data_IF_188605073111
#
_entry.id   IF_188605073111
#
_cell.length_a   1.000
_cell.length_b   1.000
_cell.length_c   1.000
_cell.angle_alpha   90.00
_cell.angle_beta   90.00
_cell.angle_gamma   90.00
#
_symmetry.space_group_name_H-M   'P 1'
#
loop_
_entity.id
_entity.type
_entity.pdbx_description
1 polymer ?
#
# COMPACT_ATOMS: atom_id res chain seq x y z
N UNK A 1 -30.63 -27.78 -3.53
CA UNK A 1 -30.98 -26.59 -3.86
C UNK A 1 -29.32 -26.06 -4.10
N UNK A 2 -28.78 -26.42 -5.10
CA UNK A 2 -27.06 -25.53 -4.97
C UNK A 2 -26.74 -24.54 -4.73
N UNK A 3 -25.68 -23.96 -4.68
CA UNK A 3 -25.29 -22.59 -4.08
C UNK A 3 -24.34 -22.02 -5.39
N UNK A 4 -24.61 -20.61 -5.63
CA UNK A 4 -24.36 -20.08 -6.75
C UNK A 4 -22.74 -19.86 -6.84
N UNK A 5 -21.66 -20.37 -8.07
CA UNK A 5 -20.50 -19.63 -7.30
C UNK A 5 -19.78 -18.40 -7.35
N UNK A 6 -19.61 -17.94 -6.70
CA UNK A 6 -19.23 -16.44 -6.29
C UNK A 6 -18.52 -16.38 -7.37
N UNK A 7 -18.30 -14.87 -8.03
CA UNK A 7 -17.60 -14.38 -9.01
C UNK A 7 -16.38 -13.86 -8.86
N UNK A 8 -15.00 -14.56 -9.62
CA UNK A 8 -13.83 -14.35 -9.51
C UNK A 8 -14.15 -12.69 -9.97
N UNK A 9 -13.14 -11.62 -9.04
CA UNK A 9 -12.56 -10.36 -9.82
C UNK A 9 -11.94 -10.33 -10.50
N UNK A 10 -12.30 -10.06 -12.27
CA UNK A 10 -11.73 -9.75 -13.28
C UNK A 10 -10.44 -8.40 -13.03
N UNK A 11 -9.29 -8.81 -12.97
CA UNK A 11 -8.61 -7.20 -12.89
C UNK A 11 -8.13 -6.83 -14.49
N UNK A 12 -8.50 -6.47 -15.24
CA UNK A 12 -8.48 -6.21 -16.45
C UNK A 12 -7.21 -4.82 -17.01
N UNK A 13 -6.40 -5.56 -17.05
CA UNK A 13 -5.19 -4.67 -17.33
C UNK A 13 -4.94 -4.64 -19.25
N UNK A 14 -5.03 -3.03 -19.36
CA UNK A 14 -4.26 -2.66 -20.48
C UNK A 14 -2.45 -2.94 -21.06
N UNK A 15 -2.20 -4.02 -21.18
CA UNK A 15 -0.86 -4.51 -21.53
C UNK A 15 0.25 -4.58 -22.86
N UNK A 16 0.69 -3.60 -22.49
CA UNK A 16 2.52 -3.63 -23.11
C UNK A 16 3.05 -4.41 -22.79
N UNK A 17 3.90 -4.83 -23.72
CA UNK A 17 4.99 -6.44 -23.51
C UNK A 17 5.84 -6.50 -22.50
N UNK A 18 6.50 -5.34 -22.32
CA UNK A 18 8.18 -5.30 -21.96
C UNK A 18 7.98 -4.58 -20.37
N UNK A 19 7.23 -4.12 -19.88
CA UNK A 19 7.49 -3.67 -18.50
C UNK A 19 7.84 -4.32 -17.45
N UNK A 20 9.12 -4.16 -16.56
CA UNK A 20 9.69 -5.31 -15.35
C UNK A 20 8.33 -5.06 -14.68
N UNK A 21 7.81 -6.04 -14.00
CA UNK A 21 7.11 -6.08 -12.70
C UNK A 21 7.75 -5.46 -11.37
N UNK A 22 6.99 -4.61 -11.20
CA UNK A 22 7.25 -4.20 -9.67
C UNK A 22 6.75 -4.75 -8.44
N UNK A 23 5.35 -4.90 -8.59
CA UNK A 23 5.05 -5.49 -7.69
C UNK A 23 4.12 -7.43 -8.48
N UNK A 24 4.82 -8.39 -7.92
CA UNK A 24 3.65 -9.50 -8.52
C UNK A 24 3.30 -11.03 -7.74
N UNK A 25 2.57 -10.79 -7.51
CA UNK A 25 1.73 -11.97 -6.65
C UNK A 25 1.67 -13.31 -7.59
N UNK A 26 1.70 -14.60 -7.23
CA UNK A 26 1.55 -15.74 -7.91
C UNK A 26 0.94 -16.99 -7.32
N UNK A 27 -0.45 -17.42 -7.14
CA UNK A 27 -0.87 -18.26 -7.11
C UNK A 27 -1.05 -18.29 -5.81
N UNK A 28 -1.56 -16.98 -5.09
CA UNK A 28 -0.77 -16.27 -3.77
C UNK A 28 -2.48 -16.74 -3.05
N UNK A 29 -2.61 -17.57 -1.75
CA UNK A 29 -3.41 -17.57 -0.82
C UNK A 29 -2.66 -16.97 0.24
N UNK A 30 -3.75 -16.53 1.23
CA UNK A 30 -3.67 -16.27 2.84
C UNK A 30 -4.94 -16.34 3.55
N UNK A 31 -4.73 -16.51 4.92
CA UNK A 31 -5.26 -16.71 5.93
C UNK A 31 -5.52 -15.99 7.06
N UNK A 32 -6.45 -16.04 7.61
CA UNK A 32 -6.11 -15.48 9.40
C UNK A 32 -6.62 -16.30 9.87
N UNK A 33 -5.45 -17.07 10.75
CA UNK A 33 -5.97 -18.78 11.36
C UNK A 33 -6.45 -19.33 10.28
N UNK A 34 -7.60 -19.99 10.94
CA UNK A 34 -8.68 -21.48 10.08
C UNK A 34 -9.12 -20.55 8.90
N UNK A 35 -9.27 -19.06 8.74
CA UNK A 35 -9.98 -18.82 7.18
C UNK A 35 -9.36 -17.97 6.97
N UNK A 36 -9.27 -19.19 5.40
CA UNK A 36 -8.61 -18.37 3.79
C UNK A 36 -9.45 -17.71 3.44
N UNK A 37 -8.65 -16.17 3.32
CA UNK A 37 -9.52 -14.93 2.31
C UNK A 37 -9.28 -15.13 0.84
N UNK A 38 -7.77 -15.61 0.51
CA UNK A 38 -7.19 -15.53 -0.73
C UNK A 38 -7.14 -17.10 -1.39
N UNK A 39 -7.61 -16.80 -2.59
CA UNK A 39 -7.70 -18.63 -2.80
C UNK A 39 -7.24 -18.52 -4.01
N UNK A 40 -5.87 -18.73 -4.30
CA UNK A 40 -4.90 -18.31 -4.62
C UNK A 40 -5.30 -17.06 -6.30
N UNK A 41 -4.97 -16.22 -5.83
CA UNK A 41 -4.74 -15.23 -6.82
C UNK A 41 -3.38 -15.00 -7.57
N UNK A 42 -3.44 -14.14 -8.98
CA UNK A 42 -2.16 -13.54 -9.61
C UNK A 42 -2.51 -12.24 -9.85
N UNK A 43 -1.28 -11.71 -9.30
CA UNK A 43 -1.77 -9.73 -9.60
C UNK A 43 -0.02 -9.64 -10.12
N UNK A 44 0.18 -8.67 -11.15
CA UNK A 44 1.24 -8.20 -11.50
C UNK A 44 1.38 -6.51 -11.57
N UNK A 45 1.90 -5.82 -10.87
CA UNK A 45 1.90 -4.21 -11.31
C UNK A 45 3.22 -4.16 -12.01
N UNK A 46 3.16 -3.72 -13.05
CA UNK A 46 4.36 -2.92 -14.25
C UNK A 46 5.20 -1.62 -13.06
N UNK A 47 6.31 -1.01 -13.78
CA UNK A 47 6.58 0.16 -13.46
C UNK A 47 5.76 1.42 -13.92
N UNK A 48 5.42 2.60 -13.43
CA UNK A 48 4.56 3.63 -13.81
C UNK A 48 2.96 3.27 -13.85
N UNK A 49 2.57 1.80 -13.75
CA UNK A 49 1.41 1.48 -13.60
C UNK A 49 0.48 1.84 -12.02
N UNK A 50 -0.99 2.39 -12.61
CA UNK A 50 -1.54 2.07 -11.27
C UNK A 50 -2.85 1.26 -11.58
N UNK A 51 -3.15 0.61 -11.01
CA UNK A 51 -3.72 -0.43 -10.31
C UNK A 51 -5.10 -0.43 -9.83
N UNK A 52 -6.05 -0.44 -9.78
CA UNK A 52 -6.89 -0.48 -8.73
C UNK A 52 -7.92 -2.07 -8.70
N UNK A 53 -8.15 -2.70 -7.16
CA UNK A 53 -8.58 -3.35 -6.98
C UNK A 53 -10.26 -3.25 -6.75
N UNK A 54 -11.02 -3.42 -7.26
CA UNK A 54 -12.26 -3.61 -7.30
C UNK A 54 -13.33 -4.69 -6.95
N UNK A 55 -14.14 -5.00 -6.38
CA UNK A 55 -15.28 -5.81 -5.90
C UNK A 55 -16.05 -5.47 -4.39
N UNK A 56 -16.81 -6.56 -3.81
CA UNK A 56 -17.92 -6.27 -2.71
C UNK A 56 -16.76 -6.09 -1.57
N UNK A 57 -17.37 -5.87 -0.29
CA UNK A 57 -16.94 -6.21 0.96
C UNK A 57 -16.43 -7.70 0.88
N UNK A 58 -15.52 -7.57 1.83
CA UNK A 58 -15.08 -9.21 2.43
C UNK A 58 -14.33 -9.91 1.12
N UNK A 59 -14.52 -9.80 -0.28
CA UNK A 59 -13.86 -10.07 -1.61
C UNK A 59 -12.40 -10.28 -1.43
N UNK A 60 -11.98 -9.70 0.00
CA UNK A 60 -10.25 -10.07 0.41
C UNK A 60 -9.76 -8.85 -0.30
N UNK A 61 -9.93 -7.75 -0.99
CA UNK A 61 -9.02 -6.68 -1.85
C UNK A 61 -8.05 -6.06 -0.63
N UNK A 62 -8.19 -5.99 0.74
CA UNK A 62 -7.45 -5.46 2.21
C UNK A 62 -6.84 -6.28 2.79
N UNK A 63 -6.96 -7.88 2.54
CA UNK A 63 -6.25 -8.67 2.65
C UNK A 63 -4.97 -8.69 1.46
N UNK A 64 -5.21 -8.45 0.25
CA UNK A 64 -4.73 -8.48 -1.16
C UNK A 64 -3.41 -7.88 -0.63
N UNK A 65 -4.33 -6.43 -0.22
CA UNK A 65 -3.39 -5.30 -0.43
C UNK A 65 -2.00 -5.43 1.25
N UNK A 66 -2.63 -6.09 2.37
CA UNK A 66 -1.88 -6.58 3.53
C UNK A 66 -0.53 -7.34 2.94
N UNK A 67 -1.27 -8.57 2.07
CA UNK A 67 -0.01 -9.18 1.60
C UNK A 67 1.07 -8.39 0.70
N UNK A 68 0.75 -7.64 -0.08
CA UNK A 68 1.29 -6.94 -0.96
C UNK A 68 2.22 -5.88 -0.55
N UNK A 69 1.85 -5.28 1.32
CA UNK A 69 2.84 -4.63 1.78
C UNK A 69 3.52 -5.44 2.88
N UNK A 70 3.79 -6.88 2.73
CA UNK A 70 3.83 -7.73 3.81
C UNK A 70 3.61 -7.59 5.29
N UNK A 71 2.70 -6.94 5.38
CA UNK A 71 1.56 -6.86 6.60
C UNK A 71 1.48 -8.18 6.93
N UNK A 72 0.77 -8.97 6.39
CA UNK A 72 0.33 -10.96 5.91
C UNK A 72 1.07 -11.89 5.34
N UNK A 73 1.78 -12.53 6.33
CA UNK A 73 2.34 -13.52 5.33
C UNK A 73 1.65 -14.60 4.49
N UNK A 74 1.77 -14.60 3.03
CA UNK A 74 0.93 -15.64 2.12
C UNK A 74 1.32 -17.18 2.42
N UNK A 75 0.05 -17.62 3.09
CA UNK A 75 0.56 -19.18 3.47
C UNK A 75 0.66 -20.21 2.36
N UNK A 76 0.64 -19.53 1.00
CA UNK A 76 0.73 -20.47 -0.08
C UNK A 76 1.57 -19.46 -1.38
N UNK A 77 1.56 -19.46 -2.10
CA UNK A 77 2.31 -18.91 -3.51
C UNK A 77 3.69 -17.81 -3.20
N UNK A 78 3.42 -16.98 -4.21
CA UNK A 78 5.20 -16.24 -4.03
C UNK A 78 4.18 -14.74 -4.29
N UNK A 79 5.23 -14.15 -3.65
CA UNK A 79 5.23 -12.50 -3.57
C UNK A 79 6.29 -12.08 -4.01
N UNK A 80 6.72 -11.51 -4.73
CA UNK A 80 7.69 -10.69 -5.30
C UNK A 80 7.88 -8.88 -5.82
N UNK A 81 8.67 -8.58 -5.02
CA UNK A 81 9.18 -7.14 -5.33
C UNK A 81 10.38 -6.93 -6.18
N UNK A 82 10.49 -6.14 -7.58
CA UNK A 82 11.30 -5.66 -8.24
C UNK A 82 12.04 -7.18 -8.60
N UNK A 83 11.41 -8.48 -8.90
CA UNK A 83 11.83 -9.67 -9.18
C UNK A 83 12.64 -10.42 -8.37
N UNK A 84 12.26 -10.15 -7.28
CA UNK A 84 12.96 -10.37 -5.66
C UNK A 84 11.81 -11.42 -5.22
N UNK A 85 12.14 -12.35 -4.66
CA UNK A 85 11.32 -12.96 -4.02
C UNK A 85 11.19 -12.72 -2.78
N UNK A 86 10.03 -12.52 -1.62
CA UNK A 86 10.30 -11.10 -0.63
C UNK A 86 9.09 -12.47 0.68
N UNK A 87 8.58 -13.28 0.35
CA UNK A 87 7.59 -13.81 1.21
C UNK A 87 8.49 -14.26 2.66
N UNK A 88 7.70 -13.70 3.24
CA UNK A 88 8.61 -13.76 5.09
C UNK A 88 9.16 -12.85 5.53
N UNK A 89 9.74 -11.74 4.45
CA UNK A 89 10.44 -10.25 4.72
C UNK A 89 9.53 -9.52 5.58
N UNK A 90 10.03 -9.39 6.61
CA UNK A 90 9.73 -7.64 7.60
C UNK A 90 9.24 -6.76 6.66
N UNK A 91 7.91 -6.49 7.04
CA UNK A 91 7.58 -5.07 6.30
C UNK A 91 8.24 -4.22 6.52
N UNK A 92 9.08 -3.66 7.40
CA UNK A 92 9.81 -2.34 7.33
C UNK A 92 11.09 -2.50 6.98
N UNK A 93 10.91 -3.57 6.13
CA UNK A 93 12.68 -3.94 5.63
C UNK A 93 11.74 -3.76 3.74
N UNK A 94 10.75 -4.31 3.34
CA UNK A 94 10.07 -3.80 2.71
C UNK A 94 9.72 -2.30 2.07
N UNK A 95 9.32 -1.64 3.43
CA UNK A 95 9.29 0.24 3.29
C UNK A 95 10.50 0.44 3.18
N UNK A 96 11.58 0.15 3.55
CA UNK A 96 12.94 0.39 2.72
C UNK A 96 13.09 0.40 1.67
N UNK A 97 13.15 -0.63 1.11
CA UNK A 97 13.01 -0.79 -0.30
C UNK A 97 12.34 -0.24 -1.12
N UNK A 98 11.11 1.01 -0.64
CA UNK A 98 9.84 1.30 -1.18
C UNK A 98 8.57 0.85 -1.33
N UNK A 99 8.25 0.13 -0.68
CA UNK A 99 6.99 -0.89 -0.50
C UNK A 99 5.99 0.07 0.48
N UNK A 100 5.42 1.01 0.09
CA UNK A 100 4.76 1.57 1.38
C UNK A 100 2.91 1.78 1.37
N UNK A 101 2.66 2.22 2.28
CA UNK A 101 0.99 1.71 2.22
C UNK A 101 0.73 2.47 3.32
N UNK A 102 -0.51 3.31 2.60
CA UNK A 102 -1.41 4.37 2.84
C UNK A 102 -2.88 3.72 3.62
N UNK A 103 -2.76 3.12 5.20
CA UNK A 103 -4.27 2.42 5.55
C UNK A 103 -5.37 3.25 5.11
N UNK A 104 -6.59 2.80 5.17
CA UNK A 104 -8.10 3.30 5.49
C UNK A 104 -7.87 4.20 6.39
N UNK A 105 -8.79 5.31 6.61
CA UNK A 105 -8.43 6.21 8.25
C UNK A 105 -7.16 7.27 8.36
N UNK A 106 -6.50 7.15 7.45
CA UNK A 106 -5.25 7.97 7.14
C UNK A 106 -4.32 8.09 8.48
N UNK A 107 -3.18 7.74 8.41
CA UNK A 107 -2.44 7.48 9.42
C UNK A 107 -1.70 8.37 9.78
N UNK A 108 -2.00 9.47 10.08
CA UNK A 108 -1.54 10.53 11.00
C UNK A 108 -1.72 10.70 11.77
N UNK A 109 -0.56 11.65 13.22
CA UNK A 109 -0.47 11.83 14.17
C UNK A 109 -1.10 13.19 14.46
N UNK A 110 -2.53 13.36 14.61
CA UNK A 110 -2.63 14.64 14.71
C UNK A 110 -2.65 15.67 15.84
N UNK A 111 -1.91 14.82 16.78
CA UNK A 111 -1.68 15.75 17.85
C UNK A 111 -0.35 16.37 17.90
N UNK A 112 0.56 16.06 16.48
CA UNK A 112 1.51 16.60 15.83
C UNK A 112 0.83 17.60 15.17
N UNK A 113 2.04 18.92 14.71
CA UNK A 113 1.82 19.31 13.58
C UNK A 113 2.07 18.51 12.32
N UNK A 114 1.94 19.38 10.61
CA UNK A 114 2.01 19.07 9.52
C UNK A 114 3.72 18.56 9.34
N UNK A 115 4.70 19.50 10.06
CA UNK A 115 5.80 19.34 9.66
C UNK A 115 6.69 18.35 10.79
N UNK A 116 5.78 18.32 12.20
CA UNK A 116 6.24 16.72 12.90
C UNK A 116 5.98 15.83 12.22
N UNK A 117 4.72 15.55 11.64
CA UNK A 117 4.10 13.96 10.75
C UNK A 117 5.22 13.65 10.09
N UNK A 118 5.49 14.56 9.28
CA UNK A 118 6.56 13.97 7.88
C UNK A 118 8.19 14.21 8.50
N UNK A 119 8.50 14.33 9.40
CA UNK A 119 9.50 14.18 10.36
C UNK A 119 9.78 12.90 11.25
N UNK A 120 8.36 12.32 11.59
CA UNK A 120 8.05 11.12 12.29
C UNK A 120 8.06 9.80 11.41
N UNK A 121 7.79 10.33 9.52
CA UNK A 121 7.32 9.68 9.17
C UNK A 121 9.24 9.08 8.15
N UNK A 122 9.87 9.92 8.55
CA UNK A 122 11.28 9.78 7.91
C UNK A 122 12.23 8.15 8.80
N UNK A 123 11.53 7.00 8.43
CA UNK A 123 12.35 6.08 8.45
C UNK A 123 13.19 5.53 7.41
N UNK A 124 13.59 5.85 6.10
CA UNK A 124 14.13 5.59 5.38
C UNK A 124 15.59 6.38 4.90
N UNK A 125 16.17 6.81 6.24
CA UNK A 125 17.48 7.79 5.90
C UNK A 125 17.81 8.52 5.29
N UNK A 126 16.63 9.09 4.88
CA UNK A 126 16.94 10.60 4.33
C UNK A 126 16.59 11.69 5.14
N UNK A 127 17.76 12.83 5.05
CA UNK A 127 17.42 13.91 5.53
C UNK A 127 16.33 14.62 6.01
N UNK A 128 15.97 14.98 7.12
CA UNK A 128 14.50 15.48 7.30
C UNK A 128 13.96 17.04 6.40
N UNK A 129 15.35 17.96 6.44
CA UNK A 129 15.24 18.68 5.53
C UNK A 129 14.51 18.37 3.82
N UNK A 130 15.11 17.10 3.43
CA UNK A 130 14.78 16.68 1.90
C UNK A 130 13.06 16.04 2.09
N UNK A 131 13.00 15.17 2.92
CA UNK A 131 11.54 15.16 3.09
C UNK A 131 10.59 16.50 2.91
N UNK A 132 10.97 17.00 3.96
CA UNK A 132 10.14 18.78 3.85
C UNK A 132 10.01 19.26 2.45
N UNK A 133 11.26 19.29 1.71
CA UNK A 133 11.21 19.94 0.50
C UNK A 133 10.69 19.05 -0.90
N UNK A 134 10.83 18.31 -0.58
CA UNK A 134 9.70 16.76 -1.41
C UNK A 134 8.79 17.49 -1.00
N UNK A 135 7.62 17.09 0.46
CA UNK A 135 6.38 17.24 0.40
C UNK A 135 6.07 18.48 0.50
N UNK A 136 6.82 19.43 0.69
CA UNK A 136 5.82 20.74 0.45
C UNK A 136 6.25 21.18 -1.09
N UNK A 137 6.89 20.92 -1.87
CA UNK A 137 7.24 21.39 -3.61
C UNK A 137 5.80 20.31 -3.96
N UNK A 138 5.73 19.04 -3.97
CA UNK A 138 4.50 18.55 -3.78
C UNK A 138 2.89 18.33 -3.54
N UNK A 139 3.13 19.35 -2.32
CA UNK A 139 1.58 19.86 -1.53
C UNK A 139 2.17 20.82 -1.02
N UNK A 140 2.13 22.66 -1.91
CA UNK A 140 2.22 23.60 -1.13
C UNK A 140 1.23 23.79 -0.26
N UNK A 141 0.26 23.59 0.12
CA UNK A 141 -1.34 24.12 1.10
C UNK A 141 -0.52 23.31 2.53
N UNK A 142 0.52 22.30 2.43
CA UNK A 142 0.68 21.57 3.80
C UNK A 142 2.00 22.56 4.05
N UNK A 143 2.68 23.27 3.33
CA UNK A 143 3.62 24.34 3.15
C UNK A 143 3.66 25.27 3.94
N UNK A 144 2.45 26.27 3.89
CA UNK A 144 1.39 27.33 4.52
C UNK A 144 1.06 26.75 5.78
N UNK A 145 1.06 25.75 6.19
CA UNK A 145 0.38 25.03 7.22
C UNK A 145 1.31 24.38 7.93
N UNK A 146 2.79 24.31 7.96
CA UNK A 146 3.55 23.62 8.41
C UNK A 146 3.78 23.29 9.75
N UNK A 147 2.87 24.30 10.65
CA UNK A 147 3.31 24.54 12.45
C UNK A 147 1.86 24.45 12.89
N UNK A 148 0.51 24.08 11.59
CA UNK A 148 -0.17 23.54 12.12
C UNK A 148 -0.72 22.12 12.68
N UNK A 149 -1.76 21.87 13.87
CA UNK A 149 -1.85 20.72 13.98
C UNK A 149 -2.54 19.56 12.86
N UNK A 150 -2.10 18.81 12.89
CA UNK A 150 -2.72 17.84 11.82
C UNK A 150 -3.92 17.06 11.95
N UNK A 151 -4.19 17.00 12.85
CA UNK A 151 -5.91 17.15 13.91
C UNK A 151 -7.01 17.85 12.84
N UNK A 152 -6.19 19.46 13.00
CA UNK A 152 -7.30 20.25 12.66
C UNK A 152 -7.28 20.83 11.09
N UNK A 153 -6.45 20.21 10.44
CA UNK A 153 -6.72 19.79 8.88
C UNK A 153 -8.26 18.84 8.28
N UNK A 154 -8.52 20.27 7.50
CA UNK A 154 -9.59 19.51 6.64
C UNK A 154 -9.23 17.90 6.18
N UNK A 155 -10.56 16.95 6.02
CA UNK A 155 -10.11 15.58 5.25
C UNK A 155 -9.01 15.47 4.05
N UNK A 156 -9.22 16.35 3.13
CA UNK A 156 -8.47 16.17 2.21
C UNK A 156 -7.21 16.38 2.77
N UNK A 157 -6.57 17.53 3.31
CA UNK A 157 -5.28 17.88 3.68
C UNK A 157 -4.35 16.74 4.23
N UNK A 158 -5.79 16.47 5.09
CA UNK A 158 -5.36 14.85 6.25
C UNK A 158 -5.02 13.85 5.14
N UNK A 159 -5.47 13.66 3.85
CA UNK A 159 -5.14 12.83 3.01
C UNK A 159 -3.85 13.05 2.51
N UNK A 160 -3.72 14.52 1.92
CA UNK A 160 -2.07 15.37 1.59
C UNK A 160 -1.05 14.63 2.50
N UNK A 161 -1.25 14.79 4.16
CA UNK A 161 -0.04 14.39 4.79
C UNK A 161 0.43 13.16 5.06
N UNK A 162 -0.68 12.33 4.80
CA UNK A 162 -0.98 10.55 5.32
C UNK A 162 0.08 9.84 3.78
#
# INVERSE_FOLDING_TARGET
MPAAPAGGATATTLRTPHQPAVIELRGVRAAYGRIEVLHGIDLVLGVGEVMALLGPNGAGKSTALKVASGQLPPTQGCFHVLGHHVNGIASDSLARAGVCTIPEGRAIFPNLTVMENLRIMTYGGLPRRQVEERAFARFPRLAERRRQMAGTLSGGEQQMLA
#
